data_IF_826478380014
#
_entry.id   IF_826478380014
#
_cell.length_a   1.000
_cell.length_b   1.000
_cell.length_c   1.000
_cell.angle_alpha   90.00
_cell.angle_beta   90.00
_cell.angle_gamma   90.00
#
_symmetry.space_group_name_H-M   'P 1'
#
loop_
_entity.id
_entity.type
_entity.pdbx_description
1 polymer ?
#
# COMPACT_ATOMS: atom_id res chain seq x y z
N UNK A 1 -17.55 70.96 46.82
CA UNK A 1 -17.00 71.24 45.81
C UNK A 1 -16.51 69.14 45.76
N UNK A 2 -17.54 68.81 44.97
CA UNK A 2 -17.39 67.77 44.35
C UNK A 2 -16.46 66.84 43.34
N UNK A 3 -15.79 66.20 43.86
CA UNK A 3 -15.05 65.22 43.28
C UNK A 3 -15.54 63.88 42.22
N UNK A 4 -16.02 63.99 41.23
CA UNK A 4 -16.33 62.56 40.60
C UNK A 4 -14.90 62.02 40.27
N UNK A 5 -15.07 60.64 40.75
CA UNK A 5 -13.88 59.60 40.61
C UNK A 5 -14.45 58.72 39.19
N UNK A 6 -14.02 58.48 38.40
CA UNK A 6 -14.68 58.03 36.88
C UNK A 6 -13.66 56.61 37.51
N UNK A 7 -14.54 55.49 37.33
CA UNK A 7 -14.14 53.86 37.37
C UNK A 7 -13.96 53.74 35.87
N UNK A 8 -12.90 53.34 35.07
CA UNK A 8 -12.56 52.63 33.91
C UNK A 8 -12.30 51.35 34.20
N UNK A 9 -13.84 50.56 33.07
CA UNK A 9 -14.19 49.22 33.01
C UNK A 9 -12.86 49.14 31.76
N UNK A 10 -11.90 48.28 32.45
CA UNK A 10 -11.13 47.27 31.52
C UNK A 10 -11.66 46.19 31.18
N UNK A 11 -11.87 46.22 29.87
CA UNK A 11 -12.46 44.92 29.49
C UNK A 11 -11.62 44.27 29.24
N UNK A 12 -11.39 42.91 29.46
CA UNK A 12 -10.62 41.61 29.31
C UNK A 12 -10.99 40.92 28.21
N UNK A 13 -10.31 40.68 27.14
CA UNK A 13 -10.96 40.10 25.80
C UNK A 13 -9.98 38.62 25.75
N UNK A 14 -10.70 37.57 26.56
CA UNK A 14 -10.48 36.16 26.71
C UNK A 14 -10.86 35.71 24.99
N UNK A 15 -9.30 35.51 24.19
CA UNK A 15 -9.52 35.05 23.11
C UNK A 15 -9.30 33.72 23.05
N UNK A 16 -9.82 32.70 23.05
CA UNK A 16 -10.80 31.48 23.43
C UNK A 16 -9.44 31.03 21.99
N UNK A 17 -8.32 30.68 22.13
CA UNK A 17 -8.03 29.38 20.75
C UNK A 17 -8.33 28.35 20.98
N UNK A 18 -9.11 28.20 20.06
CA UNK A 18 -9.97 27.15 19.43
C UNK A 18 -8.63 26.14 19.16
N UNK A 19 -7.93 25.55 20.00
CA UNK A 19 -7.63 23.88 19.78
C UNK A 19 -8.58 23.10 18.52
N UNK A 20 -7.89 23.26 17.16
CA UNK A 20 -8.65 22.31 16.48
C UNK A 20 -8.29 20.88 16.31
N UNK A 21 -8.33 19.86 17.59
CA UNK A 21 -8.35 18.69 17.61
C UNK A 21 -8.63 18.14 16.40
N UNK A 22 -7.48 17.40 15.78
CA UNK A 22 -7.52 16.76 14.68
C UNK A 22 -8.10 15.24 15.51
N UNK A 23 -9.61 14.75 15.08
CA UNK A 23 -9.63 13.70 15.30
C UNK A 23 -8.91 12.95 14.57
N UNK A 24 -8.02 11.89 14.93
CA UNK A 24 -7.47 11.00 14.08
C UNK A 24 -8.83 10.31 13.46
N UNK A 25 -9.77 10.20 13.11
CA UNK A 25 -10.49 9.17 12.53
C UNK A 25 -10.05 8.29 11.63
N UNK A 26 -10.23 6.97 12.33
CA UNK A 26 -9.95 5.68 11.87
C UNK A 26 -10.61 5.32 10.50
N UNK A 27 -10.26 5.75 9.42
CA UNK A 27 -10.75 5.96 8.40
C UNK A 27 -10.61 4.23 8.13
N UNK A 28 -12.01 3.51 7.62
CA UNK A 28 -12.14 2.53 7.08
C UNK A 28 -11.49 2.81 5.86
N UNK A 29 -10.36 1.96 5.31
CA UNK A 29 -8.99 2.12 4.34
C UNK A 29 -9.59 3.01 3.18
N UNK A 30 -8.71 3.38 2.03
CA UNK A 30 -9.14 4.42 0.96
C UNK A 30 -10.12 3.50 -0.07
N UNK A 31 -11.57 4.01 -0.23
CA UNK A 31 -12.19 3.87 -1.34
C UNK A 31 -11.56 4.23 -2.70
N UNK A 32 -12.30 3.37 -3.55
CA UNK A 32 -12.25 3.98 -5.26
C UNK A 32 -12.84 5.48 -5.15
N UNK A 33 -12.21 6.03 -6.01
CA UNK A 33 -12.41 7.49 -6.00
C UNK A 33 -11.28 8.48 -5.19
N UNK A 34 -10.91 8.27 -3.69
CA UNK A 34 -10.12 8.71 -2.59
C UNK A 34 -8.82 9.26 -3.86
N UNK A 35 -8.04 9.60 -2.77
CA UNK A 35 -6.96 9.88 -3.05
C UNK A 35 -6.03 9.04 -2.51
N UNK A 36 -4.77 7.96 -3.02
CA UNK A 36 -4.36 7.10 -2.36
C UNK A 36 -3.50 7.69 -1.12
N UNK A 37 -3.92 6.99 0.14
CA UNK A 37 -2.38 7.14 1.00
C UNK A 37 -1.05 7.23 0.95
N UNK A 38 -0.40 8.48 1.03
CA UNK A 38 1.40 8.25 1.34
C UNK A 38 1.47 6.82 2.05
N UNK A 39 2.75 6.12 1.67
CA UNK A 39 3.44 5.30 2.73
C UNK A 39 4.69 5.24 2.07
N UNK A 40 5.90 4.58 3.15
CA UNK A 40 7.04 4.17 2.56
C UNK A 40 7.01 3.04 3.27
N UNK A 41 7.73 1.97 2.56
CA UNK A 41 8.20 0.70 3.14
C UNK A 41 9.50 0.13 2.61
N UNK A 42 10.30 -0.71 3.29
CA UNK A 42 11.56 -1.11 2.69
C UNK A 42 11.64 -2.18 1.10
N UNK A 43 12.45 -2.10 0.51
CA UNK A 43 12.10 -2.68 -1.00
C UNK A 43 13.04 -3.94 -0.60
N UNK A 44 12.93 -4.88 -1.39
CA UNK A 44 13.25 -6.13 -1.90
C UNK A 44 15.40 -5.91 -1.44
N UNK A 45 15.66 -4.67 -2.01
CA UNK A 45 16.83 -4.54 -2.20
C UNK A 45 17.41 -4.03 -0.59
N UNK A 46 16.31 -3.61 0.33
CA UNK A 46 16.47 -2.85 1.51
C UNK A 46 16.66 -1.92 1.73
N UNK A 47 16.36 -1.10 0.37
CA UNK A 47 16.22 0.47 0.50
C UNK A 47 15.27 1.00 0.81
N UNK A 48 14.52 2.48 1.15
CA UNK A 48 13.37 2.92 1.18
C UNK A 48 12.87 3.19 0.21
N UNK A 49 11.22 2.85 0.17
CA UNK A 49 10.44 3.00 -1.46
C UNK A 49 10.03 3.84 -1.03
N UNK A 50 9.20 4.74 -1.74
CA UNK A 50 8.61 6.07 -0.95
C UNK A 50 7.08 5.90 -2.40
N UNK A 51 6.01 5.68 -1.58
CA UNK A 51 4.99 6.26 -2.97
C UNK A 51 4.90 7.73 -3.63
N UNK A 52 5.34 8.82 -2.99
CA UNK A 52 5.65 10.32 -3.24
C UNK A 52 6.40 10.59 -4.56
N UNK A 53 7.49 9.29 -4.82
CA UNK A 53 8.21 9.07 -5.87
C UNK A 53 7.34 8.64 -6.96
N UNK A 54 6.09 7.86 -7.01
CA UNK A 54 5.56 7.40 -8.22
C UNK A 54 4.66 7.32 -8.36
N UNK A 55 3.79 7.44 -7.31
CA UNK A 55 2.08 8.07 -7.21
C UNK A 55 1.93 9.60 -7.90
N UNK A 56 1.49 10.05 -8.51
CA UNK A 56 0.87 11.17 -9.43
C UNK A 56 2.23 11.14 -10.50
N UNK A 57 3.12 9.86 -10.90
CA UNK A 57 3.67 10.09 -12.11
C UNK A 57 3.32 9.39 -12.96
N UNK A 58 3.13 8.05 -12.22
CA UNK A 58 2.51 6.72 -13.06
C UNK A 58 1.37 6.31 -13.00
N UNK A 59 0.97 4.88 -13.25
CA UNK A 59 -0.02 4.41 -12.99
C UNK A 59 0.79 3.48 -12.31
N UNK A 60 -0.15 3.19 -10.87
CA UNK A 60 0.89 2.44 -10.03
C UNK A 60 -0.33 1.29 -9.30
N UNK A 61 0.38 -0.04 -9.62
CA UNK A 61 -0.30 -1.29 -9.25
C UNK A 61 -0.01 -1.68 -7.62
N UNK A 62 -0.43 -1.49 -6.57
CA UNK A 62 -0.13 -2.11 -5.49
C UNK A 62 -1.02 -3.22 -5.20
N UNK A 63 -0.24 -4.71 -5.49
CA UNK A 63 -0.77 -6.28 -5.08
C UNK A 63 -0.62 -6.48 -3.84
N UNK A 64 -1.56 -6.57 -3.16
CA UNK A 64 -1.36 -7.40 -1.42
C UNK A 64 -1.62 -8.83 -1.74
N UNK A 65 -0.46 -9.39 -0.88
CA UNK A 65 -0.83 -11.03 -1.28
C UNK A 65 -0.44 -11.70 0.08
N UNK A 66 -0.75 -12.95 0.65
CA UNK A 66 -0.56 -13.24 1.98
C UNK A 66 0.73 -13.87 2.18
N UNK A 67 1.83 -14.50 1.45
CA UNK A 67 3.49 -15.19 1.52
C UNK A 67 3.71 -14.64 0.49
N UNK A 68 5.28 -14.70 0.49
CA UNK A 68 5.81 -15.25 -0.36
C UNK A 68 6.04 -17.29 -0.39
N UNK A 69 6.63 -17.38 -1.99
CA UNK A 69 6.35 -19.19 -1.72
C UNK A 69 5.64 -20.05 -1.77
N UNK A 70 4.34 -19.40 -1.27
CA UNK A 70 3.11 -19.97 -1.49
C UNK A 70 2.43 -19.97 -2.97
N UNK A 71 1.51 -21.46 -3.12
CA UNK A 71 1.51 -21.40 -4.67
C UNK A 71 0.68 -20.19 -5.12
N UNK A 72 -0.36 -19.45 -4.73
CA UNK A 72 -1.28 -18.94 -5.50
C UNK A 72 -0.84 -17.63 -5.36
N UNK A 73 0.24 -17.20 -4.24
CA UNK A 73 1.21 -15.87 -4.52
C UNK A 73 2.15 -16.34 -5.78
N UNK A 74 2.43 -17.14 -5.43
CA UNK A 74 3.73 -17.63 -6.51
C UNK A 74 3.07 -17.57 -7.82
N UNK A 75 1.98 -17.95 -7.86
CA UNK A 75 1.48 -17.80 -9.56
C UNK A 75 0.85 -16.45 -9.77
N UNK A 76 0.51 -15.77 -8.70
CA UNK A 76 0.39 -14.45 -9.09
C UNK A 76 1.31 -13.69 -9.67
N UNK A 77 2.40 -13.51 -8.71
CA UNK A 77 3.82 -12.57 -8.92
C UNK A 77 4.37 -13.33 -10.71
N UNK A 78 4.54 -14.28 -10.72
CA UNK A 78 4.80 -15.00 -12.30
C UNK A 78 4.02 -14.38 -13.47
N UNK A 79 2.66 -14.38 -12.82
CA UNK A 79 1.60 -13.54 -13.97
C UNK A 79 2.36 -12.16 -14.35
N UNK A 80 2.16 -11.66 -13.07
CA UNK A 80 2.74 -9.86 -12.93
C UNK A 80 4.04 -10.01 -14.08
N UNK A 81 5.21 -11.08 -13.77
CA UNK A 81 6.77 -11.02 -14.44
C UNK A 81 6.34 -11.18 -15.92
N UNK A 82 5.61 -12.15 -16.12
CA UNK A 82 5.23 -12.52 -17.26
C UNK A 82 4.61 -11.78 -18.81
N UNK A 83 3.89 -11.18 -17.94
CA UNK A 83 2.88 -9.37 -18.14
C UNK A 83 3.76 -7.76 -17.82
N UNK A 84 5.26 -8.26 -17.65
CA UNK A 84 5.55 -7.03 -17.08
C UNK A 84 6.21 -5.87 -18.15
N UNK A 85 6.88 -6.34 -19.63
CA UNK A 85 7.15 -6.03 -20.40
C UNK A 85 5.71 -5.05 -21.03
N UNK A 86 4.30 -5.46 -21.32
CA UNK A 86 2.94 -4.70 -21.54
C UNK A 86 2.58 -4.00 -20.52
N UNK A 87 2.88 -4.29 -19.21
CA UNK A 87 2.29 -3.40 -18.12
C UNK A 87 3.50 -2.12 -18.60
N UNK A 88 5.01 -2.14 -18.39
CA UNK A 88 5.65 -0.79 -18.51
C UNK A 88 5.47 -0.09 -19.59
N UNK A 89 5.59 -0.85 -20.91
CA UNK A 89 5.02 -0.19 -22.21
C UNK A 89 3.62 0.60 -22.34
N UNK A 90 2.67 0.51 -21.20
CA UNK A 90 1.65 1.50 -20.80
C UNK A 90 1.92 2.46 -19.63
N UNK A 91 3.18 2.13 -19.33
CA UNK A 91 3.55 3.12 -17.73
C UNK A 91 2.70 2.95 -16.87
N UNK A 92 2.83 1.69 -16.60
CA UNK A 92 1.98 1.14 -15.41
C UNK A 92 3.46 0.18 -14.75
N UNK A 93 3.40 1.08 -13.41
CA UNK A 93 4.44 0.41 -12.22
C UNK A 93 3.44 -0.39 -11.27
N UNK A 94 4.43 -2.05 -11.54
CA UNK A 94 3.54 -2.94 -10.37
C UNK A 94 4.38 -2.91 -9.26
N UNK A 95 4.03 -2.70 -7.59
CA UNK A 95 4.69 -2.93 -6.55
C UNK A 95 3.90 -4.36 -5.80
N UNK A 96 4.44 -5.35 -4.91
CA UNK A 96 3.97 -6.47 -4.37
C UNK A 96 4.00 -5.82 -2.80
N UNK A 97 2.80 -6.12 -2.20
CA UNK A 97 2.99 -5.76 -0.17
C UNK A 97 2.52 -7.17 0.05
N UNK A 98 3.57 -7.71 1.06
CA UNK A 98 3.18 -8.76 2.04
C UNK A 98 3.51 -8.23 2.92
N UNK A 99 3.67 -9.24 4.53
CA UNK A 99 3.70 -9.12 5.83
C UNK A 99 5.16 -9.57 5.91
N UNK A 100 6.19 -10.50 4.88
CA UNK A 100 7.10 -11.03 4.58
C UNK A 100 8.60 -10.18 4.62
N UNK A 101 9.45 -10.02 5.35
CA UNK A 101 10.74 -9.42 5.23
C UNK A 101 10.92 -8.81 3.55
N UNK A 102 11.86 -7.89 3.98
CA UNK A 102 12.79 -7.42 2.53
C UNK A 102 13.42 -8.64 2.45
N UNK A 103 14.33 -8.98 3.10
CA UNK A 103 15.06 -10.74 3.07
C UNK A 103 14.48 -11.55 2.08
N UNK A 104 13.14 -11.87 2.74
CA UNK A 104 12.33 -12.81 1.97
C UNK A 104 11.92 -12.65 1.12
N UNK A 105 11.82 -11.03 0.68
CA UNK A 105 11.09 -10.79 -0.83
C UNK A 105 13.08 -10.80 -2.08
N UNK A 106 13.84 -10.89 -1.49
CA UNK A 106 15.33 -10.86 -1.57
C UNK A 106 15.21 -12.30 -2.90
N UNK A 107 15.01 -13.17 -1.78
CA UNK A 107 14.88 -14.45 -1.93
C UNK A 107 13.69 -14.78 -3.39
N UNK A 108 12.63 -14.51 -2.78
CA UNK A 108 11.33 -14.99 -3.56
C UNK A 108 11.71 -14.46 -4.99
N UNK A 109 11.82 -12.78 -5.18
CA UNK A 109 12.55 -12.29 -6.36
C UNK A 109 13.57 -12.77 -7.35
N UNK A 110 14.27 -13.44 -6.76
CA UNK A 110 15.24 -14.22 -6.63
C UNK A 110 15.20 -15.46 -7.13
N UNK A 111 14.94 -16.25 -7.00
CA UNK A 111 14.29 -17.95 -6.98
C UNK A 111 12.97 -17.58 -8.24
N UNK A 112 12.22 -16.71 -8.27
CA UNK A 112 11.13 -16.49 -9.33
C UNK A 112 11.67 -15.21 -10.23
N UNK A 113 12.51 -15.10 -10.20
CA UNK A 113 13.07 -13.91 -11.60
C UNK A 113 12.25 -12.67 -11.73
N UNK A 114 11.56 -12.16 -10.55
CA UNK A 114 10.30 -11.51 -10.87
C UNK A 114 11.67 -9.64 -10.71
N UNK A 115 10.82 -9.40 -11.98
CA UNK A 115 11.57 -7.66 -12.22
C UNK A 115 11.26 -6.60 -11.57
N UNK A 116 10.20 -6.58 -10.84
CA UNK A 116 9.09 -5.65 -10.20
C UNK A 116 9.43 -5.55 -8.83
N UNK A 117 8.95 -4.64 -7.75
CA UNK A 117 9.31 -4.71 -6.68
C UNK A 117 8.20 -5.03 -5.63
N UNK A 118 9.17 -5.94 -4.72
CA UNK A 118 8.74 -6.03 -3.02
C UNK A 118 8.67 -4.96 -2.47
N UNK A 119 7.41 -5.26 -1.69
CA UNK A 119 7.49 -4.07 -0.37
C UNK A 119 7.27 -4.96 0.81
N UNK A 120 8.04 -4.97 1.96
CA UNK A 120 7.70 -5.51 3.15
C UNK A 120 6.52 -4.77 4.18
N UNK A 121 5.87 -5.16 4.71
CA UNK A 121 5.07 -4.67 5.35
C UNK A 121 4.29 -5.15 6.75
N UNK A 122 5.69 -5.83 7.18
CA UNK A 122 5.91 -6.83 8.32
C UNK A 122 4.95 -6.52 9.76
N UNK A 123 4.38 -5.45 9.88
CA UNK A 123 3.21 -5.03 10.78
C UNK A 123 1.95 -4.72 10.38
N UNK A 124 1.82 -4.57 9.11
CA UNK A 124 0.32 -4.53 8.22
C UNK A 124 -0.23 -3.06 8.57
N UNK A 125 0.76 -1.94 8.20
CA UNK A 125 0.78 -0.74 8.45
C UNK A 125 0.18 -0.03 7.34
N UNK A 126 0.39 -0.73 5.91
CA UNK A 126 0.11 -0.63 4.98
C UNK A 126 -1.09 -0.81 4.28
N UNK A 127 -1.14 -2.12 4.68
CA UNK A 127 -2.52 -3.22 4.03
C UNK A 127 -3.73 -2.48 5.11
N UNK A 128 -3.57 -1.72 6.59
CA UNK A 128 -4.35 -1.00 7.28
C UNK A 128 -4.59 0.23 6.63
N UNK A 129 -3.24 0.74 5.94
CA UNK A 129 -4.26 2.50 4.94
C UNK A 129 -4.98 2.36 4.23
N UNK A 130 -4.66 0.71 3.55
CA UNK A 130 -5.92 0.38 2.20
C UNK A 130 -6.71 -0.34 3.27
N UNK A 131 -7.02 -0.28 4.01
CA UNK A 131 -7.74 -0.94 4.40
C UNK A 131 -8.03 -2.33 3.88
N UNK A 132 -6.93 -3.24 3.94
CA UNK A 132 -6.85 -4.89 3.02
C UNK A 132 -6.59 -5.10 4.44
N UNK A 133 -7.39 -6.38 4.81
CA UNK A 133 -7.72 -6.90 5.84
C UNK A 133 -6.10 -7.75 5.96
N UNK A 134 -5.61 -7.49 7.25
CA UNK A 134 -4.32 -8.40 7.77
C UNK A 134 -4.21 -9.10 8.71
N UNK A 135 -3.94 -10.57 8.93
CA UNK A 135 -3.97 -11.45 10.18
C UNK A 135 -2.66 -11.76 10.65
N UNK A 136 -2.93 -12.68 11.44
CA UNK A 136 -1.35 -13.17 12.66
C UNK A 136 -0.50 -13.97 11.63
N UNK A 137 0.83 -13.50 11.59
CA UNK A 137 1.84 -13.67 10.70
C UNK A 137 1.64 -15.17 11.12
N UNK A 138 2.74 -16.01 10.35
CA UNK A 138 2.80 -17.66 10.10
C UNK A 138 4.51 -17.60 9.55
N UNK A 139 5.00 -18.97 9.39
CA UNK A 139 5.82 -19.63 8.44
C UNK A 139 5.16 -20.67 7.32
N UNK A 140 6.72 -20.45 6.29
CA UNK A 140 6.13 -20.95 5.38
C UNK A 140 7.60 -22.04 5.32
N UNK A 141 7.11 -23.25 4.98
CA UNK A 141 8.52 -24.07 4.73
C UNK A 141 9.19 -24.61 3.24
N UNK A 142 9.56 -23.80 2.35
CA UNK A 142 10.22 -23.81 1.42
C UNK A 142 11.12 -24.76 0.78
N UNK A 143 10.39 -25.98 0.06
CA UNK A 143 11.08 -27.06 0.14
C UNK A 143 12.03 -26.83 -0.98
N UNK A 144 11.71 -25.97 -2.49
CA UNK A 144 13.11 -25.66 -3.44
C UNK A 144 13.97 -25.14 -2.99
N UNK A 145 13.83 -24.60 -1.47
CA UNK A 145 15.48 -24.08 -0.99
C UNK A 145 15.39 -24.51 0.34
N UNK A 146 16.04 -26.13 -0.04
CA UNK A 146 16.04 -27.20 0.64
C UNK A 146 15.54 -26.87 2.07
N UNK A 147 14.22 -27.25 2.21
CA UNK A 147 12.96 -26.54 3.63
C UNK A 147 13.51 -25.17 4.55
N UNK A 148 14.12 -24.38 3.73
CA UNK A 148 13.99 -23.73 4.33
C UNK A 148 12.86 -22.74 4.77
N UNK A 149 12.83 -22.40 6.06
CA UNK A 149 11.75 -22.03 6.85
C UNK A 149 11.64 -20.26 6.86
N UNK A 150 10.93 -19.65 6.26
CA UNK A 150 10.66 -18.03 5.99
C UNK A 150 9.54 -17.73 7.09
N UNK A 151 9.64 -16.55 7.90
CA UNK A 151 8.58 -16.38 8.41
C UNK A 151 7.99 -14.49 7.95
N UNK A 152 7.09 -14.64 8.25
CA UNK A 152 6.18 -13.22 8.42
C UNK A 152 5.85 -12.67 9.45
N UNK A 153 5.66 -11.88 9.35
CA UNK A 153 4.40 -10.69 10.75
C UNK A 153 3.46 -10.55 10.85
N UNK A 154 2.83 -10.48 9.03
CA UNK A 154 1.20 -10.44 9.27
C UNK A 154 0.97 -11.55 7.91
N UNK A 155 -0.12 -11.58 7.67
CA UNK A 155 -0.69 -12.64 6.89
C UNK A 155 -1.64 -11.45 6.29
N UNK A 156 -1.43 -10.88 5.00
CA UNK A 156 -2.10 -10.19 4.51
C UNK A 156 -3.06 -10.49 2.83
N UNK A 157 -4.65 -10.14 3.30
CA UNK A 157 -5.59 -10.72 2.18
C UNK A 157 -4.71 -9.92 0.86
N UNK A 158 -5.24 -11.03 0.07
CA UNK A 158 -4.87 -10.73 -1.70
C UNK A 158 -5.86 -10.00 -2.06
N UNK A 159 -5.54 -8.76 -2.38
CA UNK A 159 -5.75 -7.38 -3.09
C UNK A 159 -4.93 -7.05 -4.13
N UNK A 160 -6.14 -6.44 -5.04
CA UNK A 160 -5.05 -5.83 -5.64
C UNK A 160 -6.00 -4.03 -6.35
N UNK A 161 -4.77 -3.06 -5.93
CA UNK A 161 -5.57 -1.73 -5.58
C UNK A 161 -4.39 -1.19 -6.84
N UNK A 162 -5.69 -0.30 -7.79
CA UNK A 162 -4.67 0.46 -8.81
C UNK A 162 -5.02 1.94 -8.50
N UNK A 163 -3.91 2.98 -8.82
CA UNK A 163 -3.89 3.94 -8.88
C UNK A 163 -3.38 5.28 -10.15
N UNK A 164 -3.93 6.03 -10.43
CA UNK A 164 -4.17 6.07 -11.57
C UNK A 164 -3.11 7.60 -11.72
N UNK A 165 -2.59 8.43 -12.45
CA UNK A 165 -1.50 9.41 -12.90
C UNK A 165 -2.26 11.05 -12.13
N UNK A 166 -3.49 10.82 -11.16
CA UNK A 166 -3.60 11.81 -10.61
C UNK A 166 -3.32 11.02 -9.04
N UNK A 167 -3.18 10.10 -8.80
CA UNK A 167 -3.13 9.85 -7.52
C UNK A 167 -4.21 9.14 -6.60
N UNK A 168 -5.46 9.10 -7.41
CA UNK A 168 -6.64 8.31 -7.17
C UNK A 168 -6.72 6.86 -7.67
N UNK A 169 -7.14 6.20 -6.05
CA UNK A 169 -7.35 5.30 -6.92
C UNK A 169 -8.77 4.47 -7.18
N UNK A 170 -8.27 4.07 -8.74
CA UNK A 170 -9.85 3.71 -9.72
C UNK A 170 -9.91 2.25 -9.62
N UNK A 171 -9.85 1.50 -8.59
CA UNK A 171 -9.87 0.03 -8.53
C UNK A 171 -9.48 -0.32 -7.25
N UNK A 172 -9.94 -1.45 -6.73
CA UNK A 172 -9.81 -1.53 -5.26
C UNK A 172 -10.23 -3.15 -5.32
N UNK A 173 -10.08 -4.19 -5.13
CA UNK A 173 -10.60 -5.76 -4.76
C UNK A 173 -10.02 -6.93 -4.70
N UNK A 174 -10.82 -7.38 -3.96
CA UNK A 174 -9.95 -9.43 -3.71
C UNK A 174 -10.04 -10.00 -4.82
N UNK A 175 -8.94 -10.41 -5.12
CA UNK A 175 -8.45 -11.30 -5.86
C UNK A 175 -8.82 -12.92 -5.70
N UNK A 176 -9.78 -13.35 -6.45
CA UNK A 176 -9.99 -14.45 -6.67
C UNK A 176 -9.26 -15.48 -7.62
N UNK A 177 -8.79 -15.23 -8.66
CA UNK A 177 -8.00 -15.79 -9.62
C UNK A 177 -6.76 -15.06 -9.71
N UNK A 178 -5.36 -15.58 -8.96
CA UNK A 178 -3.91 -14.76 -8.89
C UNK A 178 -3.38 -14.50 -10.29
N UNK A 179 -3.74 -16.19 -10.80
CA UNK A 179 -2.68 -16.02 -12.63
C UNK A 179 -3.22 -14.85 -13.55
N UNK A 180 -4.99 -14.67 -12.93
CA UNK A 180 -5.80 -13.54 -14.17
C UNK A 180 -5.29 -12.17 -13.73
N UNK A 181 -5.04 -11.73 -12.24
CA UNK A 181 -4.46 -10.57 -11.91
C UNK A 181 -4.38 -9.39 -13.14
N UNK A 182 -2.84 -9.99 -13.34
CA UNK A 182 -2.42 -8.93 -15.00
C UNK A 182 -3.46 -8.39 -15.86
N UNK A 183 -3.86 -9.38 -16.27
CA UNK A 183 -5.00 -9.13 -17.02
C UNK A 183 -6.03 -8.21 -16.69
N UNK A 184 -7.11 -8.77 -15.57
CA UNK A 184 -7.92 -7.56 -15.12
C UNK A 184 -7.07 -6.69 -14.76
N UNK A 185 -6.63 -6.17 -14.23
CA UNK A 185 -5.71 -4.78 -13.74
C UNK A 185 -5.74 -4.36 -15.80
N UNK A 186 -5.29 -4.50 -16.58
CA UNK A 186 -5.08 -4.39 -18.10
C UNK A 186 -6.38 -3.72 -18.36
N UNK A 187 -7.19 -4.74 -18.39
CA UNK A 187 -8.83 -4.11 -18.56
C UNK A 187 -9.36 -2.97 -17.68
N UNK A 188 -9.30 -2.84 -16.60
CA UNK A 188 -9.59 -2.13 -15.73
C UNK A 188 -8.91 -0.89 -16.26
N UNK A 189 -7.32 -0.22 -16.45
CA UNK A 189 -6.75 0.43 -16.70
C UNK A 189 -7.26 1.22 -18.25
N UNK A 190 -7.33 0.02 -19.19
CA UNK A 190 -8.22 0.30 -20.44
C UNK A 190 -9.75 0.81 -20.47
N UNK A 191 -10.51 0.47 -19.50
CA UNK A 191 -12.07 0.84 -18.97
C UNK A 191 -11.95 2.13 -18.81
N UNK A 192 -11.00 2.47 -18.05
CA UNK A 192 -10.90 4.42 -17.27
C UNK A 192 -10.31 4.86 -18.05
N UNK A 193 -9.92 4.57 -19.02
CA UNK A 193 -9.33 5.58 -20.11
C UNK A 193 -8.13 5.96 -19.64
N UNK A 194 -7.62 6.11 -18.75
CA UNK A 194 -6.05 5.86 -18.71
C UNK A 194 -4.85 5.76 -19.22
#
# INVERSE_FOLDING_TARGET
>A
MRVVCQLGLAALLLGTLAVASGRAEDKEGVKVGDKAPAFEATDDQGKTWKSSDHVGKKIVVVYFYPADFTGGCTRQACAFRDNAKALTDKGIEVVGVSGDSAKNHELFKKHHKLEFTLLADEDGAIAKKFGVPAGKGGEVTVKELENLKIKRGVTISRWTVIIDKDGKVIHKEAVKAPDQDPKTVMEVIEKSGK
#
